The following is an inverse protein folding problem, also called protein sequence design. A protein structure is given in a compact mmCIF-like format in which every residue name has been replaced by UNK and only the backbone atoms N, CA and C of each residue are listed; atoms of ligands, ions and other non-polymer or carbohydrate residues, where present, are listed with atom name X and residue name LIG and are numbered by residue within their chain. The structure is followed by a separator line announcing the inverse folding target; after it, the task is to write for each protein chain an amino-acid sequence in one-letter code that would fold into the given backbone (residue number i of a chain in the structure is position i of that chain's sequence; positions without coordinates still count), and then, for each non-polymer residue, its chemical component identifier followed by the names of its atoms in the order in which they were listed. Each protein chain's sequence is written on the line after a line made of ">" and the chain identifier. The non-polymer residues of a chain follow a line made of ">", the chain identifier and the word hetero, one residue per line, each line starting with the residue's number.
data_IF_687695228686
#
_entry.id   IF_687695228686
#
_cell.length_a   1.000
_cell.length_b   1.000
_cell.length_c   1.000
_cell.angle_alpha   90.00
_cell.angle_beta   90.00
_cell.angle_gamma   90.00
#
_symmetry.space_group_name_H-M   'P 1'
#
loop_
_entity.id
_entity.type
_entity.pdbx_description
1 polymer ?
#
# COMPACT_ATOMS: atom_id res chain seq x y z
N UNK A 1 13.32 -29.12 20.70
CA UNK A 1 14.02 -28.32 19.89
C UNK A 1 13.39 -26.96 19.14
N UNK A 2 14.59 -25.88 19.94
CA UNK A 2 14.70 -24.32 20.00
C UNK A 2 14.32 -23.98 18.77
N UNK A 3 13.10 -23.41 18.19
CA UNK A 3 12.52 -22.88 17.05
C UNK A 3 13.61 -21.79 17.13
N UNK A 4 14.40 -21.66 15.96
CA UNK A 4 15.63 -20.76 15.38
C UNK A 4 14.45 -19.35 14.66
N UNK A 5 14.71 -18.04 14.94
CA UNK A 5 14.08 -17.26 14.49
C UNK A 5 14.70 -16.86 13.07
N UNK A 6 13.50 -16.89 12.24
CA UNK A 6 14.08 -16.84 10.67
C UNK A 6 13.88 -15.02 10.30
N UNK A 7 12.92 -14.63 10.99
CA UNK A 7 12.81 -13.30 10.42
C UNK A 7 13.98 -12.07 9.93
N UNK A 8 14.88 -12.39 10.44
CA UNK A 8 16.02 -11.75 10.14
C UNK A 8 16.22 -11.24 8.34
N UNK A 9 15.87 -12.92 8.00
CA UNK A 9 16.25 -13.28 6.76
C UNK A 9 15.63 -12.37 5.58
N UNK A 10 14.46 -12.08 6.01
CA UNK A 10 13.71 -11.12 5.14
C UNK A 10 13.33 -9.52 5.27
N UNK A 11 13.79 -8.88 4.53
CA UNK A 11 14.13 -7.70 4.23
C UNK A 11 12.43 -6.86 4.03
N UNK A 12 12.55 -5.62 4.17
CA UNK A 12 11.43 -4.97 3.58
C UNK A 12 11.10 -5.35 2.11
N UNK A 13 9.97 -5.23 1.27
CA UNK A 13 9.70 -5.02 0.34
C UNK A 13 10.61 -4.26 -0.57
N UNK A 14 10.93 -4.62 -1.93
CA UNK A 14 11.14 -3.18 -2.41
C UNK A 14 9.59 -3.43 -3.55
N UNK A 15 9.26 -2.24 -3.71
CA UNK A 15 7.83 -1.95 -4.81
C UNK A 15 8.30 -2.69 -6.32
N UNK A 16 8.50 -3.58 -6.51
CA UNK A 16 8.69 -3.95 -8.10
C UNK A 16 7.99 -5.32 -7.82
N UNK A 17 7.07 -5.59 -9.16
CA UNK A 17 6.44 -6.79 -9.35
C UNK A 17 7.49 -8.26 -8.67
N UNK A 18 8.54 -8.18 -9.31
CA UNK A 18 9.39 -9.78 -8.82
C UNK A 18 9.46 -9.83 -7.86
N UNK A 19 9.71 -8.82 -6.67
CA UNK A 19 9.64 -8.59 -5.43
C UNK A 19 8.42 -9.46 -4.70
N UNK A 20 6.92 -9.04 -5.03
CA UNK A 20 6.03 -8.89 -4.77
C UNK A 20 6.12 -10.83 -4.79
N UNK A 21 6.50 -10.99 -6.21
CA UNK A 21 6.53 -12.84 -6.31
C UNK A 21 7.16 -13.78 -5.69
N UNK A 22 8.89 -13.07 -5.49
CA UNK A 22 9.14 -13.60 -4.47
C UNK A 22 8.57 -13.88 -3.39
N UNK A 23 8.03 -12.62 -2.84
CA UNK A 23 7.47 -12.85 -1.37
C UNK A 23 6.40 -13.96 -1.12
N UNK A 24 5.53 -14.15 -2.36
CA UNK A 24 4.52 -14.91 -2.05
C UNK A 24 4.78 -16.42 -2.12
N UNK A 25 5.97 -17.07 -2.87
CA UNK A 25 6.18 -17.95 -2.88
C UNK A 25 6.70 -18.02 -1.25
N UNK A 26 7.60 -16.85 -0.81
CA UNK A 26 8.24 -17.53 0.90
C UNK A 26 7.33 -17.42 1.75
N UNK A 27 5.60 -16.65 1.68
CA UNK A 27 5.07 -16.22 2.63
C UNK A 27 4.39 -18.10 3.28
N UNK A 28 4.73 -18.76 2.79
CA UNK A 28 4.39 -19.93 3.16
C UNK A 28 5.21 -20.60 4.09
N UNK A 29 6.70 -20.65 3.76
CA UNK A 29 7.30 -20.88 4.81
C UNK A 29 7.67 -19.89 5.63
N UNK A 30 7.49 -18.55 5.76
CA UNK A 30 7.25 -17.57 7.04
C UNK A 30 6.17 -17.82 7.68
N UNK A 31 4.92 -17.71 7.41
CA UNK A 31 3.89 -18.27 8.25
C UNK A 31 3.70 -19.77 8.74
N UNK A 32 4.73 -20.71 8.74
CA UNK A 32 4.66 -21.80 9.37
C UNK A 32 5.27 -21.18 10.94
N UNK A 33 6.35 -20.22 10.66
CA UNK A 33 6.93 -19.97 11.94
C UNK A 33 6.28 -18.78 13.04
N UNK A 34 4.80 -18.39 12.72
CA UNK A 34 3.88 -17.33 13.20
C UNK A 34 3.11 -17.34 13.78
N UNK A 35 2.59 -16.62 14.95
CA UNK A 35 0.82 -16.83 15.34
C UNK A 35 0.30 -16.05 15.49
N UNK A 36 -0.87 -16.34 14.69
CA UNK A 36 -1.84 -15.09 14.42
C UNK A 36 -2.46 -14.36 15.43
N UNK A 37 -2.31 -12.77 15.78
CA UNK A 37 -2.93 -12.05 16.78
C UNK A 37 -4.05 -11.85 16.61
N UNK A 38 -4.64 -10.88 15.22
CA UNK A 38 -6.20 -10.72 14.96
C UNK A 38 -6.76 -10.78 13.26
N UNK A 39 -7.27 -10.60 12.93
CA UNK A 39 -7.98 -10.96 12.10
C UNK A 39 -8.91 -9.82 11.09
N UNK A 40 -8.43 -8.82 10.42
CA UNK A 40 -9.35 -7.72 10.32
C UNK A 40 -10.33 -8.15 9.16
N UNK A 41 -11.62 -7.20 9.14
CA UNK A 41 -12.58 -7.22 8.26
C UNK A 41 -12.84 -7.20 6.66
N UNK A 42 -11.00 -6.03 6.09
CA UNK A 42 -10.57 -6.44 4.80
C UNK A 42 -10.36 -7.80 3.99
N UNK A 43 -9.86 -8.83 5.31
CA UNK A 43 -9.47 -10.09 5.20
C UNK A 43 -7.53 -10.16 5.35
N UNK A 44 -7.63 -8.89 5.72
CA UNK A 44 -5.79 -9.06 6.18
C UNK A 44 -6.18 -9.97 7.18
N UNK A 45 -4.84 -9.98 7.72
CA UNK A 45 -4.52 -10.91 8.91
C UNK A 45 -3.02 -10.26 9.61
N UNK A 46 -2.97 -10.39 11.17
CA UNK A 46 -1.96 -10.11 11.70
C UNK A 46 -1.54 -10.86 12.50
N UNK A 47 0.21 -11.53 12.09
CA UNK A 47 0.61 -12.23 12.88
C UNK A 47 1.91 -11.83 13.52
N UNK A 48 2.45 -12.42 14.74
CA UNK A 48 3.62 -12.31 15.17
C UNK A 48 4.47 -13.14 15.54
N UNK A 49 5.62 -13.05 15.10
CA UNK A 49 7.06 -13.63 15.67
C UNK A 49 7.19 -14.00 17.09
N UNK A 50 6.91 -15.19 17.86
CA UNK A 50 7.14 -15.58 19.32
C UNK A 50 8.53 -14.94 19.82
N UNK A 51 9.47 -15.29 18.83
CA UNK A 51 10.59 -15.53 19.66
C UNK A 51 11.14 -14.06 19.81
N UNK A 52 11.01 -13.46 18.53
CA UNK A 52 11.50 -11.82 18.00
C UNK A 52 10.81 -10.34 17.87
N UNK A 53 9.34 -11.10 18.42
CA UNK A 53 8.13 -9.74 18.58
C UNK A 53 7.82 -9.17 17.11
N UNK A 54 8.48 -9.47 16.23
CA UNK A 54 8.08 -9.15 15.05
C UNK A 54 7.03 -9.10 14.59
N UNK A 55 5.84 -8.26 14.76
CA UNK A 55 4.74 -8.54 13.66
C UNK A 55 4.41 -8.12 11.74
N UNK A 56 3.99 -8.92 11.85
CA UNK A 56 3.46 -9.05 10.01
C UNK A 56 2.37 -9.04 9.82
N UNK A 57 1.99 -8.26 8.39
CA UNK A 57 0.42 -8.90 7.69
C UNK A 57 0.80 -9.08 6.63
N UNK A 58 -0.44 -10.34 6.88
CA UNK A 58 -1.02 -10.92 5.42
C UNK A 58 -1.59 -9.94 5.00
N UNK A 59 -1.61 -10.00 3.22
CA UNK A 59 -2.57 -9.49 2.45
C UNK A 59 -2.24 -9.93 1.27
N UNK A 60 -3.97 -9.98 0.07
CA UNK A 60 -3.80 -10.85 -0.96
C UNK A 60 -3.64 -9.74 -2.60
N UNK A 61 -2.64 -10.26 -3.13
CA UNK A 61 -2.23 -9.69 -3.90
C UNK A 61 -3.18 -10.44 -5.15
N UNK A 62 -4.00 -9.26 -5.55
CA UNK A 62 -5.23 -9.58 -6.70
C UNK A 62 -4.61 -9.48 -8.01
N UNK A 63 -3.32 -8.53 -8.22
CA UNK A 63 -3.68 -9.11 -9.66
C UNK A 63 -1.83 -9.89 -10.00
N UNK A 64 -1.38 -10.67 -8.72
CA UNK A 64 -0.97 -12.12 -8.70
C UNK A 64 -2.19 -13.12 -8.75
N UNK A 65 -3.41 -13.07 -9.06
CA UNK A 65 -4.57 -14.12 -8.89
C UNK A 65 -5.09 -14.31 -8.07
N UNK A 66 -5.26 -13.32 -6.97
CA UNK A 66 -5.42 -13.38 -5.19
C UNK A 66 -4.54 -14.00 -4.71
N UNK A 67 -3.16 -14.11 -4.49
CA UNK A 67 -1.99 -14.72 -3.85
C UNK A 67 -1.57 -14.50 -2.23
N UNK A 68 -2.13 -15.04 -1.43
CA UNK A 68 -1.39 -14.20 -0.04
C UNK A 68 -0.29 -14.13 0.23
N UNK A 69 0.50 -13.11 0.55
CA UNK A 69 2.05 -12.81 0.76
C UNK A 69 1.79 -11.71 2.22
N UNK A 70 3.36 -12.35 2.78
CA UNK A 70 3.28 -11.82 3.62
C UNK A 70 4.51 -10.43 4.22
N UNK A 71 4.32 -9.38 4.95
CA UNK A 71 5.22 -8.35 4.51
C UNK A 71 5.18 -7.77 6.15
N UNK A 72 6.78 -7.07 6.88
CA UNK A 72 6.64 -6.67 7.87
C UNK A 72 6.38 -5.49 8.18
N UNK A 73 5.70 -5.14 9.25
CA UNK A 73 5.17 -4.00 9.31
C UNK A 73 5.39 -4.08 10.84
N UNK A 74 5.56 -2.48 11.26
CA UNK A 74 6.33 -1.67 12.87
C UNK A 74 5.33 -2.12 14.10
N UNK A 75 5.82 -1.91 15.06
CA UNK A 75 4.93 -2.11 16.09
C UNK A 75 3.88 -0.96 16.58
N UNK A 76 2.33 -1.82 16.46
CA UNK A 76 1.36 -1.30 16.68
C UNK A 76 0.11 -1.80 17.78
N UNK A 77 -0.48 -1.99 18.60
CA UNK A 77 -1.36 -2.06 19.09
C UNK A 77 -2.62 -2.76 18.28
N UNK A 78 -3.43 -4.09 18.52
CA UNK A 78 -3.91 -4.66 17.72
C UNK A 78 -5.56 -3.96 17.33
N UNK A 79 -5.90 -3.25 18.27
CA UNK A 79 -7.06 -2.34 18.12
C UNK A 79 -6.76 -1.14 16.94
N UNK A 80 -6.08 -0.63 17.43
CA UNK A 80 -5.21 0.51 16.06
C UNK A 80 -5.19 -0.09 14.84
N UNK A 81 -4.39 -1.38 14.45
CA UNK A 81 -4.02 -2.34 13.54
C UNK A 81 -5.93 -2.61 12.81
N UNK A 82 -6.72 -3.16 13.66
CA UNK A 82 -7.91 -3.83 13.37
C UNK A 82 -8.85 -2.35 12.91
N UNK A 83 -8.48 -1.19 13.32
CA UNK A 83 -9.58 -0.20 12.61
C UNK A 83 -8.84 0.46 10.96
N UNK A 84 -7.42 0.31 11.42
CA UNK A 84 -6.95 0.62 9.78
C UNK A 84 -5.65 -0.09 9.74
N UNK A 85 -5.70 -1.34 9.03
CA UNK A 85 -4.44 -2.33 8.58
C UNK A 85 -3.68 -1.51 7.99
N UNK A 86 -2.47 -1.78 7.69
CA UNK A 86 -1.63 -0.92 7.15
C UNK A 86 -1.51 -1.42 5.34
N UNK A 87 -1.05 -0.55 4.37
CA UNK A 87 -1.19 -0.52 2.96
C UNK A 87 -0.51 -1.86 2.38
N UNK A 88 -0.89 -2.21 1.51
CA UNK A 88 -0.64 -3.92 0.71
C UNK A 88 0.35 -2.99 -0.24
N UNK A 89 1.93 -3.62 -0.06
CA UNK A 89 3.08 -2.98 -0.77
C UNK A 89 2.97 -3.57 -2.55
N UNK A 90 1.72 -4.54 -2.27
CA UNK A 90 1.35 -5.16 -3.73
C UNK A 90 0.13 -4.07 -4.74
N UNK A 91 -0.34 -3.57 -3.92
CA UNK A 91 -1.74 -2.08 -4.12
C UNK A 91 -1.08 -1.09 -4.50
N UNK A 92 0.67 -0.52 -3.57
CA UNK A 92 1.40 0.24 -3.61
C UNK A 92 1.95 0.28 -5.25
N UNK A 93 2.24 -0.98 -6.04
CA UNK A 93 3.32 -1.22 -7.11
C UNK A 93 2.45 -1.35 -8.35
N UNK A 94 1.03 -1.42 -8.01
CA UNK A 94 -0.09 -1.52 -9.03
C UNK A 94 -0.18 0.09 -9.19
N UNK A 95 -0.89 0.92 -8.06
CA UNK A 95 -1.20 2.37 -7.78
C UNK A 95 -0.07 2.94 -8.83
N UNK A 96 1.48 3.29 -8.05
CA UNK A 96 2.30 3.62 -8.44
C UNK A 96 2.83 3.41 -9.71
N UNK A 97 2.24 2.35 -10.47
CA UNK A 97 3.05 2.00 -11.91
C UNK A 97 1.70 2.70 -13.16
N UNK A 98 0.07 2.24 -12.28
CA UNK A 98 -1.00 3.01 -12.88
C UNK A 98 -0.71 4.53 -13.32
N UNK A 99 0.02 5.21 -11.72
CA UNK A 99 0.29 7.02 -12.49
C UNK A 99 0.87 7.40 -12.54
N UNK A 100 2.21 6.55 -12.96
CA UNK A 100 3.43 6.88 -13.93
C UNK A 100 3.00 6.81 -15.33
N UNK A 101 2.25 6.00 -15.57
CA UNK A 101 2.01 5.50 -16.61
C UNK A 101 0.75 6.55 -17.34
N UNK A 102 -0.18 7.42 -16.43
CA UNK A 102 -0.87 8.06 -16.71
C UNK A 102 -0.06 9.78 -17.27
N UNK A 103 1.04 10.23 -16.15
CA UNK A 103 1.82 10.71 -16.00
C UNK A 103 2.64 11.39 -17.12
N UNK A 104 3.53 9.92 -17.50
CA UNK A 104 4.06 9.92 -18.91
C UNK A 104 3.27 10.87 -19.81
N UNK A 105 1.94 10.22 -20.29
CA UNK A 105 1.08 10.83 -21.14
C UNK A 105 0.81 11.91 -21.07
N UNK A 106 0.24 12.50 -19.79
CA UNK A 106 -0.54 13.90 -19.42
C UNK A 106 0.74 14.52 -19.03
N UNK A 107 1.06 15.50 -19.09
CA UNK A 107 1.57 16.35 -18.24
C UNK A 107 0.69 17.31 -17.15
N UNK A 108 0.14 17.17 -15.99
CA UNK A 108 -0.75 18.35 -15.47
C UNK A 108 0.58 19.45 -14.79
N UNK A 109 -0.33 20.69 -15.31
CA UNK A 109 0.52 21.98 -15.47
C UNK A 109 -0.28 22.34 -14.53
N UNK A 110 0.51 23.26 -13.54
CA UNK A 110 -0.36 24.38 -12.89
C UNK A 110 -1.01 25.52 -14.05
N UNK A 111 -2.12 26.03 -13.93
CA UNK A 111 -2.39 27.53 -13.97
C UNK A 111 -2.40 28.50 -13.10
N UNK A 112 -2.84 29.82 -13.09
CA UNK A 112 -3.08 30.98 -12.88
C UNK A 112 -4.03 30.94 -12.34
N UNK A 113 -5.17 30.23 -12.29
CA UNK A 113 -6.43 30.17 -11.55
C UNK A 113 -6.55 29.42 -10.68
N UNK A 114 -7.04 29.53 -9.26
CA UNK A 114 -7.46 29.06 -8.25
C UNK A 114 -8.17 27.57 -8.71
N UNK A 115 -8.04 26.53 -7.70
CA UNK A 115 -9.09 25.71 -7.81
C UNK A 115 -10.68 25.69 -7.46
N UNK A 116 -11.71 25.27 -8.50
CA UNK A 116 -13.41 25.85 -7.58
C UNK A 116 -13.70 24.91 -6.77
N UNK A 117 -12.91 24.07 -6.08
CA UNK A 117 -13.13 23.11 -5.54
C UNK A 117 -13.27 23.83 -3.72
N UNK A 118 -14.39 24.03 -2.81
CA UNK A 118 -14.40 24.04 -2.00
C UNK A 118 -13.44 24.24 -0.68
N UNK A 119 -12.44 25.25 -0.24
CA UNK A 119 -11.66 25.33 1.12
C UNK A 119 -10.31 24.92 -0.08
N UNK A 120 -10.34 24.62 -0.79
CA UNK A 120 -9.12 24.31 -1.33
C UNK A 120 -8.01 26.16 -1.94
N UNK A 121 -6.79 25.95 -1.54
CA UNK A 121 -5.79 27.31 -1.61
C UNK A 121 -5.01 26.68 -3.23
N UNK A 122 -5.06 25.41 -3.74
CA UNK A 122 -3.97 25.11 -4.48
C UNK A 122 -4.67 25.76 -6.06
N UNK A 123 -3.52 25.86 -6.79
CA UNK A 123 -3.80 26.30 -8.16
C UNK A 123 -4.21 25.25 -9.03
N UNK A 124 -5.59 25.69 -10.01
CA UNK A 124 -6.23 24.61 -10.71
C UNK A 124 -4.72 24.06 -11.65
N UNK A 125 -5.08 22.75 -12.62
CA UNK A 125 -4.20 22.43 -13.46
C UNK A 125 -4.94 23.15 -15.05
N UNK A 126 -3.82 23.53 -16.05
CA UNK A 126 -4.28 24.08 -17.47
C UNK A 126 -5.07 23.33 -18.33
N UNK A 127 -6.34 23.94 -18.70
CA UNK A 127 -7.22 23.44 -19.14
C UNK A 127 -8.54 22.82 -18.09
N UNK A 128 -8.21 23.25 -16.84
CA UNK A 128 -9.52 22.22 -15.89
C UNK A 128 -9.67 23.60 -14.69
N UNK A 129 -10.68 23.26 -14.14
CA UNK A 129 -11.06 24.29 -13.09
C UNK A 129 -10.17 23.40 -11.66
N UNK A 130 -9.94 22.38 -11.56
CA UNK A 130 -9.49 21.53 -10.56
C UNK A 130 -8.26 21.68 -10.70
N UNK A 131 -7.31 21.99 -9.08
CA UNK A 131 -5.79 21.26 -9.48
C UNK A 131 -6.14 19.89 -9.13
N UNK A 132 -4.70 19.83 -8.96
CA UNK A 132 -3.87 18.10 -9.49
C UNK A 132 -4.26 17.11 -8.56
N UNK A 133 -4.97 17.65 -7.08
CA UNK A 133 -5.22 16.55 -6.60
C UNK A 133 -6.77 16.19 -6.91
N UNK A 134 -7.27 17.28 -6.76
CA UNK A 134 -9.10 17.24 -7.07
C UNK A 134 -9.29 16.47 -8.27
N UNK A 135 -8.35 17.04 -9.29
CA UNK A 135 -8.64 16.50 -10.72
C UNK A 135 -8.27 15.12 -10.59
N UNK A 136 -7.52 14.14 -10.14
CA UNK A 136 -6.83 12.97 -10.10
C UNK A 136 -8.31 12.55 -9.38
N UNK A 137 -8.90 12.87 -8.27
CA UNK A 137 -10.02 12.54 -7.14
C UNK A 137 -10.88 11.76 -8.42
N UNK A 138 -11.29 13.41 -9.63
CA UNK A 138 -12.00 13.28 -10.29
C UNK A 138 -12.00 12.03 -11.11
N UNK A 139 -11.43 11.94 -11.74
CA UNK A 139 -10.69 10.51 -12.67
C UNK A 139 -10.81 9.43 -11.65
N UNK A 140 -10.79 9.54 -10.31
CA UNK A 140 -10.27 7.89 -9.96
C UNK A 140 -11.90 7.92 -9.43
N UNK A 141 -12.83 8.70 -9.34
CA UNK A 141 -14.02 8.55 -8.97
C UNK A 141 -15.50 8.01 -10.28
N UNK A 142 -14.97 8.19 -11.53
CA UNK A 142 -15.10 7.84 -12.91
C UNK A 142 -14.19 7.03 -13.49
N UNK A 143 -13.93 6.10 -12.81
CA UNK A 143 -12.98 4.86 -12.81
C UNK A 143 -11.94 4.56 -13.67
N UNK A 144 -11.15 5.97 -13.85
CA UNK A 144 -10.78 6.39 -14.70
C UNK A 144 -9.24 5.98 -14.54
N UNK A 145 -9.32 6.69 -13.38
CA UNK A 145 -7.61 6.03 -12.77
C UNK A 145 -7.73 4.93 -11.14
N UNK A 146 -6.92 4.56 -10.58
CA UNK A 146 -6.81 3.20 -9.95
C UNK A 146 -7.61 4.26 -8.06
N UNK A 147 -8.17 3.79 -7.51
CA UNK A 147 -8.32 4.53 -5.94
C UNK A 147 -7.13 4.67 -5.65
N UNK A 148 -6.55 5.48 -5.01
CA UNK A 148 -5.54 5.46 -3.66
C UNK A 148 -5.75 4.08 -2.70
N UNK A 149 -4.62 3.20 -2.62
CA UNK A 149 -4.63 2.52 -1.76
C UNK A 149 -5.41 2.72 -0.09
N UNK A 150 -6.37 1.92 0.54
CA UNK A 150 -6.45 2.51 1.89
C UNK A 150 -5.59 1.64 2.64
N UNK A 151 -5.55 2.22 3.72
CA UNK A 151 -4.85 1.68 4.88
C UNK A 151 -3.66 2.94 5.57
N UNK A 152 -2.91 2.52 6.81
CA UNK A 152 -2.12 2.97 7.13
C UNK A 152 -0.54 3.17 6.20
N UNK A 153 -0.28 4.23 6.15
CA UNK A 153 1.02 4.37 5.53
C UNK A 153 1.80 4.03 6.25
N UNK A 154 3.13 3.77 6.36
CA UNK A 154 4.72 3.28 7.17
C UNK A 154 5.86 3.27 6.19
N UNK A 155 7.27 3.27 6.83
CA UNK A 155 8.39 3.16 6.01
C UNK A 155 8.18 1.86 5.65
N UNK A 156 9.23 1.47 4.85
CA UNK A 156 9.72 2.28 3.85
C UNK A 156 8.80 2.40 2.25
N UNK A 157 7.25 2.33 2.86
CA UNK A 157 6.56 2.44 1.55
C UNK A 157 5.95 3.80 1.56
N UNK A 158 6.57 4.98 2.08
CA UNK A 158 5.99 6.14 1.78
C UNK A 158 5.55 6.33 0.24
N UNK A 159 4.52 7.05 -0.38
CA UNK A 159 4.24 7.46 -1.58
C UNK A 159 3.85 8.85 -1.29
N UNK A 160 4.80 9.42 -1.81
CA UNK A 160 3.72 11.29 -2.07
C UNK A 160 3.28 11.23 -3.87
N UNK A 161 1.98 11.52 -3.35
CA UNK A 161 0.76 12.31 -4.68
C UNK A 161 1.39 13.23 -4.81
N UNK A 162 2.82 13.66 -5.01
CA UNK A 162 2.88 15.35 -5.70
C UNK A 162 2.35 15.26 -7.34
#
# INVERSE_FOLDING_TARGET
>A
MSKSCTCKKYSALKLTRDEISIRIKDSRKIKKHLIIKSKSDKGHHLYVCEICQQLWQLSSAWNWGGKDYLFKIPEIEIEDWNLEPFISPADLVIFSASMESYFEKNKLVDSENDCKREECDKKAILKDVLCKTHFIESLQRFGLLPKSPDGKIFEPYTYNVK
#
